data_IF_963888124609
#
_entry.id   IF_963888124609
#
_cell.length_a   1.000
_cell.length_b   1.000
_cell.length_c   1.000
_cell.angle_alpha   90.00
_cell.angle_beta   90.00
_cell.angle_gamma   90.00
#
_symmetry.space_group_name_H-M   'P 1'
#
loop_
_entity.id
_entity.type
_entity.pdbx_description
1 polymer ?
#
# COMPACT_ATOMS: atom_id res chain seq x y z
N UNK A 1 -5.93 2.52 9.71
CA UNK A 1 -6.15 0.66 9.51
C UNK A 1 -4.34 0.87 8.96
N UNK A 2 -3.70 0.03 9.76
CA UNK A 2 -2.25 -0.13 9.07
C UNK A 2 -1.99 -1.86 9.02
N UNK A 3 -2.05 -1.82 7.70
CA UNK A 3 -2.18 -3.18 6.76
C UNK A 3 -1.66 -4.42 7.81
N UNK A 4 -2.63 -5.42 8.65
CA UNK A 4 -2.14 -6.52 8.83
C UNK A 4 -1.21 -7.48 8.18
N UNK A 5 -0.70 -8.20 8.77
CA UNK A 5 0.55 -9.31 7.69
C UNK A 5 -0.16 -9.54 6.42
N UNK A 6 -1.57 -10.40 7.40
CA UNK A 6 -2.45 -11.08 6.12
C UNK A 6 -3.08 -10.25 4.98
N UNK A 7 -2.43 -8.57 4.53
CA UNK A 7 -3.32 -8.00 3.75
C UNK A 7 -1.71 -7.63 3.13
N UNK A 8 -0.21 -8.00 3.59
CA UNK A 8 0.65 -7.84 2.48
C UNK A 8 1.24 -8.84 1.60
N UNK A 9 0.69 -10.24 2.15
CA UNK A 9 1.34 -10.90 0.84
C UNK A 9 0.23 -10.66 -0.41
N UNK A 10 -1.40 -9.96 -0.26
CA UNK A 10 -2.10 -9.97 -1.10
C UNK A 10 -1.91 -8.59 -1.87
N UNK A 11 -1.06 -7.90 -0.90
CA UNK A 11 -0.63 -6.51 -1.70
C UNK A 11 0.41 -6.71 -2.55
N UNK A 12 1.38 -7.54 -2.47
CA UNK A 12 2.82 -7.70 -2.92
C UNK A 12 2.04 -8.47 -4.54
N UNK A 13 1.06 -9.49 -4.18
CA UNK A 13 0.64 -10.37 -5.32
C UNK A 13 0.25 -9.11 -6.54
N UNK A 14 -0.91 -8.28 -5.79
CA UNK A 14 -1.23 -7.91 -6.84
C UNK A 14 -0.24 -6.44 -7.10
N UNK A 15 0.42 -6.26 -6.54
CA UNK A 15 2.14 -4.99 -6.72
C UNK A 15 2.58 -5.83 -8.06
N UNK A 16 2.63 -7.06 -8.30
CA UNK A 16 3.37 -7.97 -9.05
C UNK A 16 2.73 -7.52 -10.21
N UNK A 17 1.12 -8.15 -10.36
CA UNK A 17 0.46 -7.09 -11.01
C UNK A 17 0.53 -6.59 -12.18
N UNK A 18 1.24 -5.09 -11.78
CA UNK A 18 0.70 -4.01 -12.48
C UNK A 18 2.37 -4.11 -13.08
N UNK A 19 3.34 -4.14 -13.11
CA UNK A 19 3.93 -4.70 -13.94
C UNK A 19 5.26 -3.28 -14.49
N UNK A 20 4.85 -2.83 -12.63
CA UNK A 20 6.13 -1.83 -11.95
C UNK A 20 7.64 -1.94 -12.26
N UNK A 21 8.11 -0.71 -12.85
CA UNK A 21 9.68 -0.81 -12.93
C UNK A 21 10.02 0.42 -12.37
N UNK A 22 10.86 0.05 -11.50
CA UNK A 22 11.54 1.65 -10.90
C UNK A 22 12.94 2.36 -11.90
N UNK A 23 12.79 3.78 -11.84
CA UNK A 23 12.16 4.29 -11.00
C UNK A 23 10.69 4.90 -11.49
N UNK A 24 10.02 4.78 -10.68
CA UNK A 24 8.35 5.14 -10.42
C UNK A 24 8.26 6.56 -9.71
N UNK A 25 7.46 7.73 -10.55
CA UNK A 25 6.05 8.30 -9.15
C UNK A 25 5.31 7.80 -8.86
N UNK A 26 4.79 7.90 -7.65
CA UNK A 26 3.39 7.94 -6.97
C UNK A 26 2.37 8.27 -7.61
N UNK A 27 2.17 9.27 -8.75
CA UNK A 27 1.12 9.48 -9.27
C UNK A 27 1.53 8.34 -10.77
N UNK A 28 2.54 7.59 -10.99
CA UNK A 28 2.39 7.18 -12.08
C UNK A 28 1.92 5.46 -11.71
N UNK A 29 2.03 5.29 -9.94
CA UNK A 29 1.64 3.91 -9.61
C UNK A 29 0.16 4.06 -9.07
N UNK A 30 -0.50 5.51 -8.79
CA UNK A 30 -1.91 5.45 -8.66
C UNK A 30 -2.67 5.81 -9.97
N UNK A 31 -2.03 6.02 -10.84
CA UNK A 31 -2.75 6.16 -12.55
C UNK A 31 -2.68 4.64 -13.15
N UNK A 32 -1.36 3.50 -12.39
CA UNK A 32 -1.49 1.98 -12.66
C UNK A 32 -2.32 1.21 -11.96
N UNK A 33 -2.57 1.63 -10.65
CA UNK A 33 -3.48 1.49 -9.81
C UNK A 33 -4.76 1.37 -10.03
N UNK A 34 -5.71 2.48 -10.95
CA UNK A 34 -7.13 2.67 -11.46
C UNK A 34 -7.92 1.73 -9.88
N UNK A 35 -8.74 1.12 -10.24
CA UNK A 35 -9.87 1.06 -9.30
C UNK A 35 -9.41 -0.57 -8.54
N UNK A 36 -8.61 -0.98 -8.67
CA UNK A 36 -8.11 -2.45 -8.00
C UNK A 36 -8.13 -2.16 -7.01
N UNK A 37 -8.66 -3.44 -6.35
CA UNK A 37 -8.98 -3.81 -4.55
C UNK A 37 -7.92 -4.59 -4.37
N UNK A 38 -7.32 -4.44 -3.15
CA UNK A 38 -6.80 -5.26 -2.22
C UNK A 38 -7.17 -5.73 -1.00
N UNK A 39 -7.35 -7.19 -0.78
CA UNK A 39 -7.58 -7.52 0.49
C UNK A 39 -6.61 -7.23 2.12
N UNK A 40 -7.39 -6.33 2.34
CA UNK A 40 -6.52 -5.48 4.02
C UNK A 40 -7.13 -6.52 4.90
N UNK A 41 -8.11 -6.80 5.30
CA UNK A 41 -8.52 -7.35 6.48
C UNK A 41 -9.22 -8.57 6.02
N UNK A 42 -9.70 -9.33 7.38
CA UNK A 42 -10.63 -10.59 7.10
C UNK A 42 -11.86 -10.22 6.42
N UNK A 43 -12.28 -9.18 6.35
CA UNK A 43 -13.79 -8.97 5.76
C UNK A 43 -13.35 -6.96 5.26
N UNK A 44 -12.22 -7.04 5.05
CA UNK A 44 -11.89 -5.44 3.85
C UNK A 44 -10.70 -5.56 3.09
N UNK A 45 -11.45 -4.72 1.75
CA UNK A 45 -10.98 -4.23 0.95
C UNK A 45 -10.73 -2.98 0.92
N UNK A 46 -9.39 -2.39 0.15
CA UNK A 46 -8.95 -0.96 0.20
C UNK A 46 -8.63 -1.13 -1.40
N UNK A 47 -8.49 -0.08 -1.32
CA UNK A 47 -7.88 0.50 -2.98
C UNK A 47 -6.91 0.63 -2.93
N UNK A 48 -5.79 -0.11 -4.00
CA UNK A 48 -4.39 0.10 -4.07
C UNK A 48 -4.36 1.68 -4.25
N UNK A 49 -5.10 2.55 -5.52
CA UNK A 49 -4.88 3.95 -4.93
C UNK A 49 -4.74 4.84 -3.93
N UNK A 50 -5.55 4.44 -2.93
CA UNK A 50 -5.50 4.92 -1.37
C UNK A 50 -4.07 4.64 -0.66
N UNK A 51 -3.72 3.42 -0.77
CA UNK A 51 -2.53 2.74 -0.35
C UNK A 51 -1.07 3.69 -0.79
N UNK A 52 -1.42 3.86 -2.00
CA UNK A 52 -0.72 4.61 -2.66
C UNK A 52 -0.06 6.14 -2.04
N UNK A 53 -1.35 6.60 -2.17
CA UNK A 53 -1.68 8.15 -1.49
C UNK A 53 -1.12 8.43 -0.11
N UNK A 54 -1.14 7.15 0.34
CA UNK A 54 -1.20 7.21 2.21
C UNK A 54 0.58 7.37 1.59
N UNK A 55 1.59 7.29 1.09
CA UNK A 55 2.76 6.80 1.18
C UNK A 55 3.47 8.46 0.71
N UNK A 56 4.32 8.55 2.04
CA UNK A 56 4.76 10.07 1.47
C UNK A 56 5.99 10.79 0.67
N UNK A 57 6.75 9.67 0.00
CA UNK A 57 7.55 9.99 -1.40
C UNK A 57 6.96 9.92 -2.21
N UNK A 58 6.76 10.98 -3.22
CA UNK A 58 6.69 11.16 -4.53
C UNK A 58 7.41 10.61 -5.63
N UNK A 59 8.79 9.91 -5.73
CA UNK A 59 9.10 9.43 -6.23
C UNK A 59 10.20 7.94 -5.72
N UNK A 60 10.05 6.91 -6.15
CA UNK A 60 10.81 6.04 -5.89
C UNK A 60 11.72 5.15 -6.98
N UNK A 61 12.95 5.37 -6.60
CA UNK A 61 14.18 5.11 -7.29
C UNK A 61 14.46 3.67 -7.41
N UNK A 62 14.33 2.88 -6.34
CA UNK A 62 14.05 1.26 -6.45
C UNK A 62 12.97 1.04 -5.60
N UNK A 63 12.85 -0.72 -5.41
CA UNK A 63 12.15 -1.20 -4.81
C UNK A 63 11.85 -0.99 -3.25
N UNK A 64 13.56 -1.04 -2.64
CA UNK A 64 13.96 -0.51 -1.46
C UNK A 64 13.02 0.71 -1.03
N UNK A 65 13.34 1.53 -1.49
CA UNK A 65 13.10 2.77 -1.24
C UNK A 65 11.22 2.78 -1.35
N UNK A 66 10.37 1.99 -2.21
CA UNK A 66 9.15 1.84 -2.18
C UNK A 66 8.66 1.15 -0.63
N UNK A 67 9.09 0.01 -0.86
CA UNK A 67 8.68 -1.04 0.26
C UNK A 67 9.11 -0.11 1.69
N UNK A 68 10.03 0.65 1.99
CA UNK A 68 10.66 1.31 3.17
C UNK A 68 9.13 2.28 3.66
N UNK A 69 9.33 3.04 2.43
CA UNK A 69 7.77 3.50 2.38
C UNK A 69 6.37 3.37 2.25
N UNK A 70 6.27 2.09 1.65
CA UNK A 70 5.34 1.39 2.14
C UNK A 70 5.14 0.76 3.37
N UNK A 71 5.89 0.06 4.01
CA UNK A 71 6.01 0.12 5.37
C UNK A 71 5.97 0.98 6.07
N UNK A 72 6.99 2.46 6.55
CA UNK A 72 6.65 3.34 6.97
C UNK A 72 5.07 3.76 6.93
N UNK A 73 4.17 4.02 6.08
CA UNK A 73 2.53 4.20 6.00
C UNK A 73 1.93 3.31 6.73
N UNK A 74 2.34 1.99 6.72
CA UNK A 74 1.42 0.84 7.77
C UNK A 74 1.82 1.10 9.16
N UNK A 75 2.88 1.88 9.22
CA UNK A 75 3.21 1.79 10.93
C UNK A 75 2.56 3.31 11.51
N UNK A 76 2.64 4.03 10.86
CA UNK A 76 1.87 5.36 10.97
C UNK A 76 0.43 5.44 11.47
N UNK A 77 0.03 4.24 10.44
CA UNK A 77 -1.11 4.96 10.79
C UNK A 77 -1.63 4.25 12.13
N UNK A 78 -2.38 4.84 12.49
CA UNK A 78 -2.95 4.73 13.81
C UNK A 78 -3.37 3.34 14.02
N UNK A 79 -3.07 2.57 15.24
CA UNK A 79 -3.68 2.03 16.12
C UNK A 79 -4.78 1.85 16.59
N UNK A 80 -5.90 2.47 15.96
CA UNK A 80 -7.40 2.52 16.71
C UNK A 80 -8.15 1.13 17.06
N UNK A 81 -7.62 0.53 17.74
CA UNK A 81 -8.09 -0.36 18.29
C UNK A 81 -7.79 -0.60 19.55
N UNK A 82 -8.15 -0.13 20.43
CA UNK A 82 -8.49 -0.56 22.09
C UNK A 82 -9.02 0.80 23.10
N UNK A 83 -10.46 0.86 22.96
CA UNK A 83 -11.35 0.73 23.81
C UNK A 83 -12.99 0.58 22.96
N UNK A 84 -13.25 -0.24 23.07
CA UNK A 84 -14.69 -0.93 22.92
C UNK A 84 -14.82 -1.67 24.00
N UNK A 85 -15.16 -1.11 25.58
CA UNK A 85 -16.08 -1.27 26.06
C UNK A 85 -17.22 -1.28 25.83
#
# INVERSE_FOLDING_TARGET
>A
MGFPNVGMHYFVKTFNQLDVRFPITKRELIEKAGDIQVKTWENQYTLLKDIFESMVPEEYPNGTAFMCAYTSANLQTPKKIFIGK
#
